data_IF_504069628866
#
_entry.id   IF_504069628866
#
_cell.length_a   1.000
_cell.length_b   1.000
_cell.length_c   1.000
_cell.angle_alpha   90.00
_cell.angle_beta   90.00
_cell.angle_gamma   90.00
#
_symmetry.space_group_name_H-M   'P 1'
#
loop_
_entity.id
_entity.type
_entity.pdbx_description
1 polymer ?
#
# COMPACT_ATOMS: atom_id res chain seq x y z
N UNK A 1 -15.68 -8.99 -10.09
CA UNK A 1 -14.39 -10.12 -10.06
C UNK A 1 -13.22 -9.34 -9.42
N UNK A 2 -12.94 -9.50 -8.35
CA UNK A 2 -11.57 -8.87 -7.90
C UNK A 2 -10.55 -8.48 -8.75
N UNK A 3 -10.02 -7.42 -8.55
CA UNK A 3 -8.83 -7.07 -10.07
C UNK A 3 -7.33 -7.36 -8.77
N UNK A 4 -6.27 -7.67 -9.59
CA UNK A 4 -5.21 -8.23 -8.65
C UNK A 4 -4.45 -6.86 -8.76
N UNK A 5 -3.78 -7.07 -7.16
CA UNK A 5 -3.02 -5.77 -7.33
C UNK A 5 -1.65 -6.69 -6.67
N UNK A 6 -0.59 -6.23 -7.38
CA UNK A 6 0.75 -6.81 -7.00
C UNK A 6 1.53 -5.59 -6.35
N UNK A 7 1.47 -6.53 -5.21
CA UNK A 7 2.09 -5.39 -3.51
C UNK A 7 3.63 -6.02 -3.93
N UNK A 8 4.50 -5.09 -4.31
CA UNK A 8 6.08 -5.67 -4.33
C UNK A 8 6.88 -5.09 -3.53
N UNK A 9 7.14 -5.79 -2.82
CA UNK A 9 8.30 -5.12 -1.31
C UNK A 9 9.75 -5.65 -2.30
N UNK A 10 10.68 -4.65 -2.73
CA UNK A 10 11.60 -5.04 -3.23
C UNK A 10 13.30 -4.74 -2.25
N UNK A 11 13.29 -6.03 -2.40
CA UNK A 11 14.91 -6.52 -1.93
C UNK A 11 16.23 -6.54 -2.89
N UNK A 12 17.24 -6.05 -1.93
CA UNK A 12 18.82 -6.29 -2.79
C UNK A 12 19.12 -7.52 -3.12
N UNK A 13 18.52 -8.49 -2.30
CA UNK A 13 18.49 -10.15 -2.63
C UNK A 13 18.09 -10.82 -1.63
N UNK A 14 18.85 -12.22 -1.60
CA UNK A 14 18.45 -13.33 -0.71
C UNK A 14 19.32 -12.53 0.61
N UNK A 15 18.81 -13.62 1.47
CA UNK A 15 19.80 -13.71 3.03
C UNK A 15 21.58 -13.80 2.81
N UNK A 16 21.86 -14.41 2.13
CA UNK A 16 23.14 -15.22 1.57
C UNK A 16 24.14 -13.76 1.41
N UNK A 17 23.31 -13.06 0.13
CA UNK A 17 23.74 -12.36 -0.52
C UNK A 17 23.76 -10.90 0.27
N UNK A 18 23.11 -10.75 1.44
CA UNK A 18 22.45 -9.26 1.86
C UNK A 18 23.99 -9.36 3.11
N UNK A 19 24.05 -10.76 3.71
CA UNK A 19 25.78 -10.90 4.80
C UNK A 19 26.41 -10.65 3.87
N UNK A 20 27.31 -11.56 2.83
CA UNK A 20 27.81 -11.08 2.39
C UNK A 20 28.71 -9.98 1.52
N UNK A 21 27.33 -8.69 1.07
CA UNK A 21 27.26 -7.79 0.82
C UNK A 21 27.06 -6.50 2.16
N UNK A 22 27.27 -6.99 3.22
CA UNK A 22 26.87 -5.80 4.28
C UNK A 22 27.46 -4.37 4.25
N UNK A 23 27.05 -3.77 4.63
CA UNK A 23 25.35 -3.31 4.57
C UNK A 23 24.94 -3.29 2.84
N UNK A 24 24.38 -4.11 2.28
CA UNK A 24 23.99 -4.28 1.13
C UNK A 24 22.94 -3.16 0.18
N UNK A 25 22.12 -2.37 1.37
CA UNK A 25 21.47 -1.07 0.91
C UNK A 25 22.02 0.00 0.47
N UNK A 26 24.01 0.54 0.61
CA UNK A 26 24.75 0.99 -0.06
C UNK A 26 25.37 0.89 -0.47
N UNK A 27 25.13 -0.44 -1.34
CA UNK A 27 25.83 -1.32 -2.72
C UNK A 27 25.31 -0.75 -3.57
N UNK A 28 25.85 0.43 -4.60
CA UNK A 28 25.21 0.91 -5.69
C UNK A 28 24.54 -0.30 -7.06
N UNK A 29 25.30 -1.36 -7.03
CA UNK A 29 25.29 -2.21 -7.67
C UNK A 29 23.91 -3.12 -7.95
N UNK A 30 23.70 -2.97 -6.16
CA UNK A 30 22.78 -4.28 -5.93
C UNK A 30 21.51 -3.09 -5.99
N UNK A 31 21.45 -1.77 -5.85
CA UNK A 31 20.26 -1.01 -6.06
C UNK A 31 20.40 -0.88 -7.46
N UNK A 32 21.18 -1.02 -8.27
CA UNK A 32 20.90 -1.16 -9.70
C UNK A 32 20.44 -1.85 -10.37
N UNK A 33 20.62 -3.40 -9.55
CA UNK A 33 19.96 -4.84 -10.38
C UNK A 33 18.86 -4.65 -9.85
N UNK A 34 18.65 -4.47 -8.68
CA UNK A 34 16.97 -4.33 -8.16
C UNK A 34 15.77 -3.23 -9.19
N UNK A 35 16.52 -2.18 -9.16
CA UNK A 35 16.04 -1.21 -10.00
C UNK A 35 15.84 -1.97 -11.56
N UNK A 36 16.58 -2.55 -12.34
CA UNK A 36 16.66 -2.96 -14.03
C UNK A 36 15.67 -4.30 -13.19
N UNK A 37 15.64 -5.14 -12.39
CA UNK A 37 15.02 -6.48 -11.99
C UNK A 37 13.27 -5.66 -11.97
N UNK A 38 12.85 -4.52 -11.57
CA UNK A 38 11.19 -3.74 -11.10
C UNK A 38 10.84 -3.57 -12.41
N UNK A 39 11.97 -3.27 -13.29
CA UNK A 39 11.05 -3.02 -15.03
C UNK A 39 10.56 -4.37 -15.56
N UNK A 40 11.19 -5.28 -15.36
CA UNK A 40 11.08 -6.95 -16.15
C UNK A 40 9.67 -7.26 -15.12
N UNK A 41 9.17 -6.63 -13.53
CA UNK A 41 8.12 -7.27 -12.91
C UNK A 41 7.23 -6.23 -13.42
N UNK A 42 7.03 -5.41 -13.69
CA UNK A 42 6.15 -4.00 -14.18
C UNK A 42 5.43 -4.82 -15.63
N UNK A 43 6.52 -4.68 -16.45
CA UNK A 43 6.67 -5.22 -17.95
C UNK A 43 5.38 -6.49 -17.79
N UNK A 44 6.49 -7.72 -17.32
CA UNK A 44 5.19 -8.93 -16.49
C UNK A 44 4.16 -9.23 -16.18
N UNK A 45 4.15 -7.74 -15.26
CA UNK A 45 2.50 -7.74 -14.63
C UNK A 45 1.50 -6.50 -15.83
N UNK A 46 1.89 -5.90 -16.29
CA UNK A 46 1.46 -5.30 -17.43
C UNK A 46 1.09 -6.24 -18.84
N UNK A 47 2.16 -7.37 -19.33
CA UNK A 47 1.66 -8.37 -20.12
C UNK A 47 0.35 -9.14 -19.95
N UNK A 48 0.52 -9.45 -18.47
CA UNK A 48 0.23 -10.62 -18.06
C UNK A 48 -1.35 -10.32 -17.21
N UNK A 49 -1.77 -8.56 -17.71
CA UNK A 49 -3.03 -8.49 -17.16
C UNK A 49 -3.38 -8.16 -15.44
N UNK A 50 -2.43 -8.04 -14.65
CA UNK A 50 -2.26 -7.57 -13.46
C UNK A 50 -3.39 -5.95 -13.57
N UNK A 51 -3.68 -5.55 -12.69
CA UNK A 51 -4.59 -4.43 -12.42
C UNK A 51 -3.61 -3.30 -11.99
N UNK A 52 -2.91 -3.74 -11.41
CA UNK A 52 -2.04 -2.46 -10.59
C UNK A 52 -0.65 -3.34 -9.60
N UNK A 53 0.52 -2.69 -10.18
CA UNK A 53 1.63 -3.05 -9.24
C UNK A 53 1.55 -1.67 -8.59
N UNK A 54 2.25 -2.08 -7.16
CA UNK A 54 2.33 -1.09 -5.94
C UNK A 54 3.67 -1.64 -5.21
N UNK A 55 4.03 0.08 -4.32
CA UNK A 55 5.84 -0.10 -3.36
C UNK A 55 4.97 -0.08 -2.23
N UNK A 56 5.85 -0.32 -1.39
CA UNK A 56 5.72 0.58 0.64
C UNK A 56 6.76 2.06 0.48
N UNK A 57 6.68 2.38 1.31
CA UNK A 57 7.23 3.49 1.64
C UNK A 57 8.26 2.84 3.37
N UNK A 58 9.43 2.60 2.94
CA UNK A 58 10.15 2.32 4.01
C UNK A 58 11.53 2.95 4.03
N UNK A 59 12.16 3.68 4.44
CA UNK A 59 13.43 4.25 5.03
C UNK A 59 14.65 3.35 5.81
N UNK A 60 15.91 3.46 5.37
CA UNK A 60 17.11 3.28 6.25
C UNK A 60 17.11 2.34 6.29
N UNK A 61 16.67 1.36 5.16
CA UNK A 61 16.89 -0.55 4.98
C UNK A 61 18.31 -0.57 4.58
N UNK A 62 19.20 -0.11 5.70
CA UNK A 62 20.73 -0.68 4.86
C UNK A 62 20.79 -2.22 4.88
N UNK A 63 20.00 -3.13 5.21
CA UNK A 63 20.04 -4.57 5.37
C UNK A 63 19.63 -4.80 3.73
N UNK A 64 19.04 -3.86 3.16
CA UNK A 64 18.57 -4.15 2.20
C UNK A 64 17.22 -4.87 1.75
N UNK A 65 16.66 -5.06 2.94
CA UNK A 65 14.70 -5.82 3.10
C UNK A 65 14.00 -4.86 2.81
N UNK A 66 12.65 -4.59 1.79
CA UNK A 66 11.41 -4.08 1.82
C UNK A 66 12.36 -2.43 1.13
N UNK A 67 13.25 -2.37 0.08
CA UNK A 67 14.03 -1.37 0.07
C UNK A 67 13.32 -0.29 -1.12
N UNK A 68 12.24 0.67 -0.98
CA UNK A 68 11.51 1.57 -1.21
C UNK A 68 11.49 3.01 -0.52
N UNK A 69 12.20 3.59 -0.42
CA UNK A 69 12.29 4.90 0.50
C UNK A 69 11.59 5.72 -0.59
N UNK A 70 10.82 6.05 -1.99
CA UNK A 70 10.55 6.34 -2.61
C UNK A 70 9.90 6.50 -3.70
N UNK A 71 8.67 5.64 -3.08
CA UNK A 71 7.65 4.90 -4.05
C UNK A 71 7.06 5.77 -5.14
N UNK A 72 6.44 6.86 -4.66
CA UNK A 72 6.09 7.48 -5.76
C UNK A 72 6.87 8.00 -6.97
N UNK A 73 8.00 8.23 -6.88
CA UNK A 73 8.85 8.97 -7.40
C UNK A 73 9.30 7.16 -8.35
N UNK A 74 9.52 6.05 -7.56
CA UNK A 74 9.67 4.94 -8.52
C UNK A 74 8.77 4.23 -9.31
N UNK A 75 7.45 4.62 -8.88
CA UNK A 75 6.26 4.61 -9.61
C UNK A 75 6.16 5.65 -11.07
N UNK A 76 6.62 6.56 -10.86
CA UNK A 76 6.71 7.19 -11.95
C UNK A 76 7.56 6.88 -12.95
N UNK A 77 8.85 6.85 -12.61
CA UNK A 77 9.74 5.98 -13.50
C UNK A 77 9.45 4.72 -14.05
N UNK A 78 8.64 3.64 -13.47
CA UNK A 78 8.28 2.63 -13.86
C UNK A 78 7.08 2.44 -14.78
N UNK A 79 6.37 3.71 -14.95
CA UNK A 79 4.95 3.60 -15.73
C UNK A 79 5.80 4.08 -17.20
N UNK A 80 7.04 4.32 -17.68
CA UNK A 80 7.14 4.41 -19.00
C UNK A 80 7.89 3.45 -19.35
N UNK A 81 7.70 2.17 -18.60
CA UNK A 81 7.84 0.67 -19.13
C UNK A 81 6.87 -0.24 -19.57
N UNK A 82 5.65 0.29 -18.79
CA UNK A 82 3.87 -0.21 -19.08
C UNK A 82 3.12 0.60 -20.13
N UNK A 83 2.15 -0.19 -20.55
CA UNK A 83 0.90 0.76 -21.21
C UNK A 83 -0.49 0.62 -20.36
N UNK A 84 -0.56 0.01 -19.50
CA UNK A 84 -2.18 -0.40 -19.16
C UNK A 84 -1.78 -0.38 -17.60
N UNK A 85 -0.98 -0.60 -16.99
CA UNK A 85 -0.77 -1.26 -15.64
C UNK A 85 -0.58 0.13 -14.85
N UNK A 86 -1.60 0.03 -13.39
CA UNK A 86 -1.71 1.36 -12.64
C UNK A 86 -0.71 0.58 -11.69
N UNK A 87 0.11 2.36 -11.55
CA UNK A 87 1.41 2.43 -10.18
C UNK A 87 0.79 3.08 -9.22
N UNK A 88 1.09 2.49 -8.08
CA UNK A 88 0.99 3.67 -7.00
C UNK A 88 1.77 2.76 -5.59
N UNK A 89 1.07 3.34 -4.52
CA UNK A 89 1.83 3.10 -3.21
C UNK A 89 0.94 2.33 -2.25
N UNK A 90 1.11 1.16 -1.76
CA UNK A 90 0.29 0.95 -0.33
C UNK A 90 1.82 0.92 1.06
N UNK A 91 1.86 2.21 1.33
CA UNK A 91 1.13 3.31 1.11
C UNK A 91 1.85 4.53 1.37
N UNK A 92 2.02 5.77 0.78
CA UNK A 92 2.90 7.02 1.43
C UNK A 92 2.62 7.19 2.90
N UNK A 93 3.72 7.12 3.81
CA UNK A 93 3.31 7.34 5.06
C UNK A 93 3.39 9.22 5.50
N UNK A 94 1.81 9.57 5.31
CA UNK A 94 1.21 10.46 5.38
C UNK A 94 1.77 11.38 6.42
N UNK A 95 2.22 10.90 7.32
CA UNK A 95 2.60 11.54 9.16
C UNK A 95 3.84 11.40 9.05
N UNK A 96 4.49 11.58 7.79
CA UNK A 96 6.00 11.82 7.54
C UNK A 96 6.47 12.92 6.52
N UNK A 97 4.65 13.29 5.95
CA UNK A 97 5.01 14.27 4.42
C UNK A 97 4.48 15.83 5.35
N UNK A 98 4.84 16.31 4.56
CA UNK A 98 4.26 18.13 4.14
C UNK A 98 2.66 17.69 3.27
N UNK A 99 1.65 17.90 3.90
CA UNK A 99 0.42 17.52 3.18
C UNK A 99 0.16 18.04 1.76
N UNK A 100 0.61 19.23 2.06
CA UNK A 100 0.42 20.48 0.92
C UNK A 100 1.55 20.05 -0.20
N UNK A 101 2.31 19.63 0.05
CA UNK A 101 3.56 19.61 -0.73
C UNK A 101 3.01 17.71 -1.61
N UNK A 102 3.04 16.59 -0.57
CA UNK A 102 2.58 15.40 -1.56
C UNK A 102 1.53 16.00 -2.04
N UNK A 103 0.06 16.46 -1.40
CA UNK A 103 -0.73 16.78 -2.69
C UNK A 103 -0.06 17.33 -4.00
N UNK A 104 0.32 18.01 -4.11
CA UNK A 104 1.53 18.85 -5.38
C UNK A 104 2.08 17.46 -6.16
N UNK A 105 3.42 16.61 -5.54
CA UNK A 105 3.29 15.45 -5.86
C UNK A 105 2.11 14.58 -6.45
N UNK A 106 1.57 14.24 -6.19
CA UNK A 106 0.53 12.91 -6.22
C UNK A 106 0.16 13.88 -7.49
N UNK A 107 -0.50 14.69 -7.52
CA UNK A 107 -1.12 15.50 -8.55
C UNK A 107 -0.83 15.80 -9.55
N UNK A 108 1.24 15.71 -10.23
CA UNK A 108 2.20 16.11 -11.16
C UNK A 108 2.02 14.22 -11.65
N UNK A 109 2.22 13.84 -10.35
CA UNK A 109 2.36 11.95 -10.69
C UNK A 109 1.25 11.42 -11.29
N UNK A 110 0.16 11.82 -10.85
CA UNK A 110 -0.90 11.44 -11.85
C UNK A 110 -1.16 12.18 -13.24
N UNK A 111 -0.48 13.54 -13.37
CA UNK A 111 -0.80 13.58 -14.82
C UNK A 111 0.37 12.89 -15.47
N UNK A 112 1.36 12.74 -15.44
CA UNK A 112 2.77 11.83 -16.01
C UNK A 112 2.22 10.34 -15.77
N UNK A 113 1.15 9.83 -15.31
CA UNK A 113 0.82 8.41 -15.70
C UNK A 113 -0.49 8.32 -16.09
N UNK A 114 -1.00 9.71 -16.64
CA UNK A 114 -2.42 9.66 -17.38
C UNK A 114 -3.03 9.34 -16.17
N UNK A 115 -3.66 9.31 -15.16
CA UNK A 115 -4.53 8.40 -14.54
C UNK A 115 -4.43 6.93 -14.07
N UNK A 116 -3.56 6.68 -14.28
CA UNK A 116 -2.93 5.11 -14.12
C UNK A 116 -1.96 5.19 -12.68
N UNK A 117 -2.68 6.69 -11.49
CA UNK A 117 -2.04 6.23 -10.45
C UNK A 117 -2.95 5.95 -9.58
N UNK A 118 -2.94 4.79 -8.97
CA UNK A 118 -3.86 4.77 -7.85
C UNK A 118 -2.70 5.03 -6.60
N UNK A 119 -3.60 5.87 -5.21
CA UNK A 119 -3.05 6.46 -4.05
C UNK A 119 -2.89 5.60 -2.52
N UNK A 120 -1.81 5.09 -1.94
CA UNK A 120 -2.09 3.94 -1.14
C UNK A 120 -1.86 5.22 0.48
N UNK A 121 -2.49 5.59 1.27
CA UNK A 121 -1.73 6.20 2.70
C UNK A 121 -1.69 4.98 4.06
N UNK A 122 -0.57 5.67 4.85
CA UNK A 122 -0.56 4.26 5.90
C UNK A 122 -0.11 5.52 6.84
N UNK A 123 0.15 5.37 7.87
CA UNK A 123 0.54 5.94 9.67
C UNK A 123 1.97 5.67 9.82
N UNK A 124 2.59 4.72 9.43
CA UNK A 124 3.80 4.01 9.77
C UNK A 124 4.18 3.23 11.14
N UNK A 125 4.70 1.90 10.99
CA UNK A 125 4.83 0.96 12.12
C UNK A 125 6.07 0.88 12.54
N UNK A 126 7.36 1.52 11.53
CA UNK A 126 8.37 1.26 12.08
C UNK A 126 9.11 1.92 12.87
N UNK A 127 9.41 2.17 14.08
CA UNK A 127 10.08 3.21 14.76
C UNK A 127 11.42 3.66 14.75
N UNK A 128 12.09 2.84 13.82
CA UNK A 128 13.51 3.21 13.16
C UNK A 128 13.50 4.53 12.62
N UNK A 129 12.71 4.96 11.41
CA UNK A 129 12.56 5.65 10.72
C UNK A 129 11.78 6.65 11.08
N UNK A 130 10.01 6.14 11.67
CA UNK A 130 9.31 7.11 11.84
C UNK A 130 9.85 8.01 13.23
N UNK A 131 10.48 7.21 13.80
CA UNK A 131 11.16 8.42 14.84
C UNK A 131 11.85 9.80 14.24
N UNK A 132 11.81 9.22 13.36
CA UNK A 132 13.00 10.26 12.53
C UNK A 132 12.69 11.48 11.60
N UNK A 133 11.71 10.85 10.71
CA UNK A 133 11.25 11.29 10.06
C UNK A 133 9.78 12.15 10.49
N UNK A 134 9.29 11.47 10.93
CA UNK A 134 7.74 11.87 12.01
C UNK A 134 8.12 13.41 12.98
N UNK A 135 9.95 13.31 13.49
CA UNK A 135 10.26 14.07 14.76
C UNK A 135 9.50 15.49 14.45
N UNK A 136 9.26 16.00 13.59
CA UNK A 136 9.08 17.50 13.09
C UNK A 136 7.60 17.96 13.51
N UNK A 137 6.85 16.57 13.29
CA UNK A 137 5.30 16.87 13.61
C UNK A 137 5.13 16.60 15.18
N UNK A 138 6.00 15.68 15.89
CA UNK A 138 6.01 15.21 17.15
C UNK A 138 5.55 13.89 17.00
N UNK A 139 5.56 13.28 16.05
CA UNK A 139 4.67 11.97 15.70
C UNK A 139 5.96 10.68 16.12
N UNK A 140 5.50 9.13 15.97
CA UNK A 140 6.26 8.19 16.00
C UNK A 140 5.83 7.23 15.42
N UNK A 141 6.01 5.84 15.20
CA UNK A 141 5.21 4.84 15.03
C UNK A 141 3.91 4.67 15.35
N UNK A 142 3.37 4.30 14.89
CA UNK A 142 1.75 3.71 15.60
C UNK A 142 2.00 1.89 15.64
N UNK A 143 1.21 2.56 17.36
CA UNK A 143 1.55 1.15 18.14
C UNK A 143 0.38 0.18 18.71
N UNK A 144 -0.79 0.92 18.01
CA UNK A 144 -1.88 0.28 17.49
C UNK A 144 -2.41 -0.01 18.97
N UNK A 145 -2.21 0.90 20.32
CA UNK A 145 -2.17 -0.03 21.34
C UNK A 145 -3.27 1.53 22.20
N UNK A 146 -3.93 2.38 21.29
CA UNK A 146 -4.77 3.29 21.93
C UNK A 146 -3.64 4.49 22.48
N UNK A 147 -2.77 4.48 22.74
CA UNK A 147 -1.83 5.41 23.90
C UNK A 147 -1.68 6.34 23.63
N UNK A 148 -1.86 7.48 24.06
CA UNK A 148 -1.65 9.09 23.72
C UNK A 148 -0.80 9.64 22.26
N UNK A 149 0.09 8.57 22.13
CA UNK A 149 1.11 8.30 20.95
C UNK A 149 0.42 7.72 19.68
N UNK A 150 -0.23 6.81 19.87
CA UNK A 150 -1.23 6.52 18.82
C UNK A 150 -1.82 7.22 18.50
N UNK A 151 -3.12 7.84 19.65
CA UNK A 151 -4.12 8.81 19.47
C UNK A 151 -2.81 10.04 18.56
N UNK A 152 -2.32 10.53 19.32
CA UNK A 152 -1.69 12.23 18.28
C UNK A 152 -1.31 11.76 16.96
N UNK A 153 -0.66 10.43 16.80
CA UNK A 153 -0.04 9.83 15.26
C UNK A 153 -1.77 9.65 13.79
N UNK A 154 -2.75 9.13 14.70
CA UNK A 154 -3.74 9.02 13.64
C UNK A 154 -4.69 10.51 13.69
N UNK A 155 -4.47 11.40 14.89
CA UNK A 155 -5.14 12.53 14.79
C UNK A 155 -4.70 13.28 13.70
N UNK A 156 -3.06 13.51 13.60
CA UNK A 156 -1.91 14.17 12.62
C UNK A 156 -2.63 13.31 11.31
N UNK A 157 -2.91 11.70 10.81
CA UNK A 157 -3.08 11.91 9.64
C UNK A 157 -4.12 11.83 9.26
N UNK A 158 -4.99 12.00 9.90
CA UNK A 158 -6.52 12.79 9.72
C UNK A 158 -6.65 14.36 9.20
N UNK A 159 -5.96 14.80 10.12
CA UNK A 159 -5.77 16.55 9.45
C UNK A 159 -5.10 16.21 7.87
N UNK A 160 -3.89 15.40 7.97
CA UNK A 160 -3.19 15.73 7.41
C UNK A 160 -4.14 15.43 5.45
N UNK A 161 -4.25 14.28 6.11
CA UNK A 161 -5.48 13.77 4.99
C UNK A 161 -6.65 14.64 4.53
N UNK A 162 -7.23 15.49 5.56
CA UNK A 162 -8.75 16.24 5.36
C UNK A 162 -7.51 17.72 4.32
N UNK A 163 -6.43 17.89 5.18
CA UNK A 163 -5.68 18.59 3.91
C UNK A 163 -5.46 18.71 2.68
N UNK A 164 -5.19 17.80 2.41
CA UNK A 164 -4.34 17.31 1.30
C UNK A 164 -5.92 17.08 0.09
N UNK A 165 -6.82 16.98 0.95
CA UNK A 165 -8.23 16.30 0.15
C UNK A 165 -8.89 17.92 -0.42
N UNK A 166 -8.75 19.00 0.85
CA UNK A 166 -8.92 20.08 0.09
C UNK A 166 -7.86 20.77 -0.48
N UNK A 167 -6.68 20.82 -0.78
CA UNK A 167 -5.64 20.77 -1.18
C UNK A 167 -6.25 21.19 -2.84
N UNK A 168 -6.45 19.78 -3.24
CA UNK A 168 -7.19 18.72 -4.55
C UNK A 168 -8.62 19.83 -4.82
N UNK A 169 -9.50 19.90 -3.83
CA UNK A 169 -10.80 20.34 -4.30
C UNK A 169 -11.00 21.46 -4.05
N UNK A 170 -10.19 22.94 -3.03
CA UNK A 170 -10.56 24.25 -3.01
C UNK A 170 -9.50 24.70 -4.63
N UNK A 171 -10.40 25.91 -4.78
CA UNK A 171 -9.48 26.95 -5.79
C UNK A 171 -8.89 27.95 -4.72
N UNK A 172 -9.54 28.35 -3.85
CA UNK A 172 -8.44 28.97 -2.46
C UNK A 172 -8.29 28.43 -1.73
N UNK A 173 -7.18 27.74 -1.67
CA UNK A 173 -7.19 27.22 0.45
C UNK A 173 -6.92 28.15 1.23
N UNK A 174 -7.27 27.81 2.49
CA UNK A 174 -7.27 28.99 3.05
C UNK A 174 -7.74 27.29 4.60
N UNK A 175 -6.92 27.37 5.44
CA UNK A 175 -7.01 26.22 6.38
C UNK A 175 -6.61 26.86 7.62
N UNK A 176 -7.06 26.69 8.70
CA UNK A 176 -6.48 26.92 10.41
C UNK A 176 -6.78 25.46 10.96
N UNK A 177 -6.07 24.36 11.33
CA UNK A 177 -6.08 23.06 11.75
C UNK A 177 -5.00 23.57 13.33
N UNK A 178 -5.54 22.00 13.99
CA UNK A 178 -4.59 22.08 15.27
C UNK A 178 -2.85 22.07 15.01
N UNK A 179 -2.35 21.74 13.80
CA UNK A 179 -0.85 21.53 13.37
C UNK A 179 -0.64 22.23 12.25
N UNK A 180 -1.43 22.73 11.27
CA UNK A 180 -1.31 23.27 10.39
C UNK A 180 -2.21 24.36 9.78
N UNK A 181 -1.45 25.48 9.14
CA UNK A 181 -2.54 26.75 9.04
C UNK A 181 -1.59 27.03 7.29
N UNK A 182 -2.87 27.55 6.67
CA UNK A 182 -2.59 28.30 5.20
C UNK A 182 -3.53 29.41 5.13
N UNK A 183 -2.69 30.08 4.78
CA UNK A 183 -1.46 30.63 4.41
C UNK A 183 -0.73 30.55 6.10
N UNK A 184 0.60 30.36 6.13
CA UNK A 184 1.07 31.05 7.36
C UNK A 184 1.59 32.21 7.71
N UNK A 185 1.31 33.28 8.72
CA UNK A 185 0.61 33.22 10.27
C UNK A 185 -0.81 33.22 9.34
N UNK A 186 -2.34 32.28 9.53
CA UNK A 186 -3.57 32.08 8.59
C UNK A 186 -4.18 33.35 9.15
N UNK A 187 -4.46 34.34 10.09
CA UNK A 187 -5.06 35.47 10.77
C UNK A 187 -4.60 36.21 9.92
N UNK A 188 -3.41 36.66 9.86
CA UNK A 188 -2.73 38.00 9.22
C UNK A 188 -2.40 37.77 8.07
N UNK A 189 -1.92 36.37 7.00
CA UNK A 189 -1.92 36.08 5.99
C UNK A 189 -0.14 36.65 5.72
N UNK A 190 0.23 36.78 4.57
CA UNK A 190 1.96 37.00 4.56
C UNK A 190 1.77 37.79 3.40
N UNK A 191 2.39 39.49 4.45
CA UNK A 191 2.03 40.87 3.66
C UNK A 191 3.22 40.85 3.10
N UNK A 192 2.93 42.15 2.05
CA UNK A 192 4.00 42.36 0.97
C UNK A 192 4.47 41.77 0.02
N UNK A 193 3.71 40.73 -0.88
CA UNK A 193 3.86 39.43 -1.69
C UNK A 193 4.19 40.56 -3.23
N UNK A 194 5.26 41.07 -3.53
CA UNK A 194 5.74 41.70 -4.25
C UNK A 194 5.19 41.67 -6.07
N UNK A 195 5.08 40.56 -6.58
CA UNK A 195 4.08 40.58 -7.82
C UNK A 195 2.61 40.65 -7.29
N UNK A 196 2.32 40.72 -6.73
CA UNK A 196 0.67 40.99 -6.30
C UNK A 196 -0.16 41.59 -7.26
N UNK A 197 0.46 43.03 -7.80
CA UNK A 197 -0.06 43.77 -8.82
C UNK A 197 -0.22 43.26 -10.33
N UNK A 198 0.94 42.61 -10.18
CA UNK A 198 1.58 42.21 -12.09
C UNK A 198 1.53 40.81 -12.29
N UNK A 199 1.33 39.83 -11.46
CA UNK A 199 0.82 38.40 -11.88
C UNK A 199 -0.20 37.90 -10.90
N UNK A 200 -0.17 38.33 -9.90
CA UNK A 200 -1.07 37.03 -8.85
C UNK A 200 -2.59 37.48 -9.09
N UNK A 201 -2.47 38.56 -9.30
CA UNK A 201 -3.81 39.82 -9.39
C UNK A 201 -4.73 39.74 -10.74
N UNK A 202 -3.60 39.77 -12.11
CA UNK A 202 -4.18 39.55 -13.75
C UNK A 202 -4.42 37.94 -13.69
N UNK A 203 -3.64 36.80 -12.74
CA UNK A 203 -3.50 35.52 -13.59
C UNK A 203 -3.77 34.56 -12.85
N UNK A 204 -3.30 34.87 -10.98
CA UNK A 204 -3.94 33.95 -10.18
C UNK A 204 -4.94 33.49 -9.48
N UNK A 205 -5.72 33.14 -8.58
CA UNK A 205 -7.11 32.55 -7.95
C UNK A 205 -7.76 34.12 -7.52
N UNK A 206 -8.72 34.67 -7.88
CA UNK A 206 -9.01 35.87 -7.28
C UNK A 206 -9.53 35.43 -5.51
N UNK A 207 -8.62 36.57 -5.03
CA UNK A 207 -8.62 36.54 -3.28
C UNK A 207 -7.61 35.96 -2.74
N UNK A 208 -6.34 35.31 -3.82
CA UNK A 208 -5.03 34.65 -3.25
C UNK A 208 -4.10 36.41 -2.38
N UNK A 209 -4.35 37.48 -3.13
CA UNK A 209 -3.93 38.28 -2.57
C UNK A 209 -4.86 39.29 -2.22
N UNK A 210 -5.14 40.24 -1.15
CA UNK A 210 -5.95 41.33 -0.93
C UNK A 210 -5.13 42.56 -1.42
N UNK A 211 -6.07 43.63 -1.43
CA UNK A 211 -5.87 44.84 -2.14
C UNK A 211 -4.70 45.31 -1.80
N UNK A 212 -4.02 44.88 -0.34
CA UNK A 212 -3.07 45.63 0.48
C UNK A 212 -2.19 44.98 -0.30
N UNK A 213 -1.79 43.73 -1.15
CA UNK A 213 -0.96 43.03 -1.56
C UNK A 213 -0.67 42.17 -0.35
N UNK A 214 -1.23 41.50 0.25
CA UNK A 214 -1.18 40.83 1.50
C UNK A 214 -1.80 39.13 0.85
N UNK A 215 -1.20 37.94 0.64
CA UNK A 215 -1.05 36.79 0.10
C UNK A 215 -2.61 36.55 1.73
N UNK A 216 -3.50 35.85 1.13
CA UNK A 216 -4.80 35.41 1.92
C UNK A 216 -5.07 33.80 2.16
N UNK A 217 -4.54 33.86 0.77
CA UNK A 217 -5.14 32.36 0.67
C UNK A 217 -3.57 31.61 -0.33
N UNK A 218 -3.60 30.20 -1.00
CA UNK A 218 -2.83 29.93 -1.82
C UNK A 218 -3.72 28.79 -2.71
N UNK A 219 -3.40 29.08 -3.91
CA UNK A 219 -4.34 28.05 -5.05
C UNK A 219 -3.05 26.46 -4.77
N UNK A 220 -3.19 25.52 -4.69
CA UNK A 220 -2.45 24.21 -4.55
C UNK A 220 -2.73 23.82 -6.16
N UNK A 221 -1.40 23.77 -6.87
CA UNK A 221 -1.73 23.42 -8.85
C UNK A 221 -0.29 22.27 -8.40
N UNK A 222 -0.65 21.80 -9.48
CA UNK A 222 -1.83 21.36 -10.49
C UNK A 222 -3.31 20.14 -9.84
N UNK A 223 -3.97 20.40 -9.99
CA UNK A 223 -5.51 19.47 -9.79
C UNK A 223 -4.93 18.48 -9.99
N UNK A 224 -5.37 17.42 -9.51
CA UNK A 224 -5.12 16.18 -10.13
C UNK A 224 -5.44 15.74 -11.32
N UNK A 225 -4.98 14.79 -12.66
CA UNK A 225 -5.22 14.29 -13.89
C UNK A 225 -7.20 13.79 -13.69
N UNK A 226 -7.27 12.90 -12.40
CA UNK A 226 -8.09 11.96 -12.49
C UNK A 226 -9.33 13.02 -11.40
N UNK A 227 -10.00 12.92 -11.58
CA UNK A 227 -10.89 14.03 -10.59
C UNK A 227 -12.18 13.33 -10.14
N UNK A 228 -12.27 13.37 -8.73
CA UNK A 228 -11.64 14.89 -8.36
C UNK A 228 -10.68 14.73 -7.60
N UNK A 229 -10.02 13.16 -7.57
CA UNK A 229 -8.48 12.94 -6.93
C UNK A 229 -7.87 11.08 -7.43
N UNK A 230 -7.17 10.80 -7.85
CA UNK A 230 -6.78 9.81 -7.79
C UNK A 230 -7.60 8.26 -6.68
N UNK A 231 -7.83 6.92 -6.95
CA UNK A 231 -8.17 6.18 -6.31
C UNK A 231 -7.46 6.47 -5.04
N UNK A 232 -8.36 6.45 -4.21
CA UNK A 232 -7.35 6.37 -2.58
C UNK A 232 -7.81 5.11 -1.59
N UNK A 233 -6.42 4.64 -1.20
CA UNK A 233 -6.33 3.11 -0.68
C UNK A 233 -5.91 3.61 0.94
N UNK A 234 -5.78 2.93 1.94
CA UNK A 234 -5.41 2.37 2.99
C UNK A 234 -4.71 1.38 3.22
N UNK A 235 -3.49 1.23 3.45
CA UNK A 235 -2.59 0.64 3.07
C UNK A 235 -2.94 -0.62 4.83
N UNK A 236 -2.63 -1.62 4.74
CA UNK A 236 -2.75 -2.70 5.79
C UNK A 236 -4.05 -2.24 6.82
N UNK A 237 -4.85 -2.34 6.96
CA UNK A 237 -5.94 -2.10 7.80
C UNK A 237 -6.42 -3.01 8.25
N UNK A 238 -6.15 -3.17 9.89
CA UNK A 238 -5.68 -4.21 10.21
C UNK A 238 -7.19 -3.99 11.50
N UNK A 239 -7.37 -2.63 12.23
CA UNK A 239 -8.10 -1.95 13.21
C UNK A 239 -9.60 -1.80 13.21
N UNK A 240 -10.75 -2.11 13.62
CA UNK A 240 -12.23 -1.19 13.44
C UNK A 240 -12.14 -0.38 13.19
N UNK A 241 -10.94 0.59 14.67
CA UNK A 241 -11.02 1.99 14.12
C UNK A 241 -10.45 2.73 12.70
N UNK A 242 -9.33 1.93 12.15
CA UNK A 242 -9.54 2.02 10.56
C UNK A 242 -10.13 2.00 9.81
N UNK A 243 -10.99 0.85 9.68
CA UNK A 243 -12.06 0.31 8.68
C UNK A 243 -13.01 1.32 8.66
N UNK A 244 -14.08 1.40 10.32
CA UNK A 244 -14.69 2.46 9.99
C UNK A 244 -14.31 4.05 9.27
N UNK A 245 -13.13 4.53 10.09
CA UNK A 245 -12.59 5.58 9.30
C UNK A 245 -12.34 5.58 7.49
N UNK A 246 -11.91 4.42 6.97
CA UNK A 246 -12.03 4.08 5.78
C UNK A 246 -13.23 4.43 4.84
N UNK A 247 -14.36 3.33 5.87
CA UNK A 247 -15.74 3.93 5.30
C UNK A 247 -16.52 4.95 5.37
N UNK A 248 -16.31 5.67 6.44
CA UNK A 248 -16.48 7.27 6.70
C UNK A 248 -15.93 8.36 5.50
N UNK A 249 -14.51 8.12 4.99
CA UNK A 249 -13.71 8.69 4.17
C UNK A 249 -13.79 8.50 2.31
N UNK A 250 -14.97 7.24 1.82
CA UNK A 250 -14.50 6.47 1.00
C UNK A 250 -12.98 6.35 0.56
N UNK A 251 -12.49 5.46 1.59
CA UNK A 251 -11.03 5.30 1.08
C UNK A 251 -11.01 3.51 1.19
N UNK A 252 -10.74 2.76 0.10
CA UNK A 252 -10.20 1.91 -0.21
C UNK A 252 -9.66 1.24 0.82
N UNK A 253 -9.82 0.07 2.15
CA UNK A 253 -8.69 -0.86 2.75
C UNK A 253 -8.31 -1.97 2.29
N UNK A 254 -6.93 -1.78 2.73
CA UNK A 254 -6.36 -3.08 1.94
C UNK A 254 -6.21 -4.00 3.38
N UNK A 255 -7.13 -4.96 4.20
CA UNK A 255 -7.16 -5.35 4.71
C UNK A 255 -6.26 -6.80 4.60
N UNK A 256 -5.39 -6.61 6.00
CA UNK A 256 -3.82 -7.66 6.55
C UNK A 256 -4.48 -8.08 7.52
N UNK A 257 -5.58 -9.32 7.18
CA UNK A 257 -5.81 -10.39 8.40
C UNK A 257 -6.11 -11.85 7.57
N UNK A 258 -5.64 -13.02 8.11
CA UNK A 258 -5.74 -14.71 7.90
C UNK A 258 -7.74 -15.06 7.81
N UNK A 259 -7.73 -15.23 8.35
CA UNK A 259 -9.57 -15.73 8.80
C UNK A 259 -10.60 -15.19 8.27
N UNK A 260 -11.47 -16.24 8.06
CA UNK A 260 -12.40 -15.37 7.26
C UNK A 260 -13.64 -14.58 8.18
N UNK A 261 -12.93 -15.10 9.47
CA UNK A 261 -14.49 -14.62 10.75
C UNK A 261 -13.75 -13.03 11.29
N UNK A 262 -12.70 -12.74 11.20
CA UNK A 262 -11.80 -11.93 11.34
C UNK A 262 -11.86 -10.66 10.40
N UNK A 263 -11.70 -11.27 8.66
CA UNK A 263 -11.70 -10.17 8.09
C UNK A 263 -13.46 -9.90 7.44
N UNK A 264 -14.23 -11.26 7.85
CA UNK A 264 -15.70 -10.54 8.17
C UNK A 264 -16.13 -9.73 9.21
N UNK A 265 -15.44 -9.67 10.28
CA UNK A 265 -16.01 -8.37 11.44
C UNK A 265 -15.29 -7.25 10.24
N UNK A 266 -14.10 -7.33 10.22
CA UNK A 266 -13.14 -6.10 9.59
C UNK A 266 -14.37 -5.27 8.38
N UNK A 267 -14.69 -5.82 7.76
CA UNK A 267 -15.44 -5.35 6.45
C UNK A 267 -16.84 -5.06 6.94
N UNK A 268 -17.11 -5.21 8.17
CA UNK A 268 -18.92 -4.95 8.73
C UNK A 268 -18.39 -3.62 9.12
N UNK A 269 -17.16 -3.46 9.67
CA UNK A 269 -16.95 -1.75 9.97
C UNK A 269 -16.52 -1.16 9.08
N UNK A 270 -16.26 -1.49 8.17
CA UNK A 270 -16.09 -0.82 6.76
C UNK A 270 -17.38 0.19 6.48
N UNK A 271 -18.38 -0.99 6.52
CA UNK A 271 -19.66 -0.74 5.94
C UNK A 271 -20.39 0.43 7.18
N UNK A 272 -20.04 -0.34 8.08
CA UNK A 272 -21.03 0.74 8.97
C UNK A 272 -20.82 2.12 9.14
N UNK A 273 -19.01 2.22 9.01
CA UNK A 273 -18.49 3.35 8.72
C UNK A 273 -19.35 4.39 7.75
N UNK A 274 -19.62 3.89 5.83
CA UNK A 274 -19.60 4.57 4.87
C UNK A 274 -21.58 4.98 5.61
N UNK A 275 -22.03 3.67 5.96
CA UNK A 275 -23.41 3.87 6.78
C UNK A 275 -23.61 5.32 7.29
N UNK A 276 -22.68 5.74 8.13
CA UNK A 276 -22.82 6.44 9.35
C UNK A 276 -22.80 8.03 8.28
N UNK A 277 -22.10 7.80 7.24
CA UNK A 277 -22.03 8.82 6.20
C UNK A 277 -23.39 9.22 5.16
N UNK A 278 -24.14 7.85 5.01
CA UNK A 278 -25.27 8.01 4.23
C UNK A 278 -24.92 7.41 2.80
N UNK A 279 -23.60 6.28 2.95
CA UNK A 279 -23.23 5.81 1.57
C UNK A 279 -23.85 4.29 1.69
N UNK A 280 -24.76 3.79 0.95
CA UNK A 280 -24.45 2.13 1.25
C UNK A 280 -23.60 1.66 0.61
N UNK A 281 -22.73 0.49 1.17
CA UNK A 281 -21.91 -0.61 0.34
C UNK A 281 -22.10 -1.88 0.65
N UNK A 282 -22.29 -2.57 -0.80
CA UNK A 282 -22.76 -3.94 -0.35
C UNK A 282 -21.45 -4.73 -0.20
N UNK A 283 -21.81 -5.77 1.30
CA UNK A 283 -20.81 -6.65 2.08
C UNK A 283 -19.35 -6.66 1.11
N UNK A 284 -18.20 -6.44 1.13
CA UNK A 284 -17.28 -6.90 0.18
C UNK A 284 -16.95 -6.25 -0.37
N UNK A 285 -17.95 -4.49 -1.32
CA UNK A 285 -17.04 -3.86 -2.30
C UNK A 285 -16.68 -3.06 -1.49
N UNK A 286 -15.60 -1.98 -2.52
CA UNK A 286 -14.85 -1.14 -1.88
C UNK A 286 -13.65 -1.58 -0.96
N UNK A 287 -13.08 -2.88 -1.01
CA UNK A 287 -11.92 -3.38 -0.14
C UNK A 287 -11.44 -3.68 -1.07
N UNK A 288 -10.47 -4.24 -0.51
CA UNK A 288 -9.11 -5.23 -1.03
C UNK A 288 -8.66 -6.69 0.20
N UNK A 289 -8.02 -7.20 -0.10
CA UNK A 289 -7.74 -8.79 0.69
C UNK A 289 -6.44 -8.80 0.52
N UNK A 290 -5.50 -8.66 1.52
CA UNK A 290 -4.13 -9.24 1.49
C UNK A 290 -3.80 -10.33 1.16
N UNK A 291 -3.07 -11.02 0.05
CA UNK A 291 -2.66 -12.54 0.34
C UNK A 291 -0.92 -12.66 0.16
N UNK A 292 -0.58 -14.06 0.23
CA UNK A 292 0.92 -14.47 -0.26
C UNK A 292 0.26 -15.49 -0.87
N UNK A 293 0.76 -15.50 -2.29
CA UNK A 293 0.83 -16.70 -3.07
C UNK A 293 2.01 -17.60 -3.13
N UNK A 294 1.93 -18.94 -3.68
CA UNK A 294 3.02 -19.99 -3.71
C UNK A 294 2.63 -20.98 -4.88
N UNK A 295 2.29 -21.30 -6.16
CA UNK A 295 2.27 -22.22 -6.73
C UNK A 295 3.45 -23.14 -7.23
N UNK A 296 3.23 -24.52 -6.86
CA UNK A 296 3.96 -25.39 -7.15
C UNK A 296 3.40 -26.24 -8.10
N UNK A 297 4.14 -26.28 -9.23
CA UNK A 297 3.89 -26.76 -10.63
C UNK A 297 3.79 -28.09 -10.72
N UNK A 298 2.48 -28.38 -11.29
CA UNK A 298 2.01 -29.25 -12.04
C UNK A 298 3.17 -30.34 -12.49
N UNK A 299 3.91 -31.20 -12.23
CA UNK A 299 5.01 -32.52 -12.91
C UNK A 299 4.12 -33.57 -12.75
N UNK A 300 4.81 -35.18 -13.65
CA UNK A 300 4.01 -35.83 -13.36
C UNK A 300 3.60 -36.45 -12.00
N UNK A 301 2.13 -36.25 -11.79
CA UNK A 301 1.58 -36.76 -10.74
C UNK A 301 2.38 -36.60 -9.53
N UNK A 302 2.49 -35.51 -8.90
CA UNK A 302 2.83 -35.22 -7.45
C UNK A 302 2.37 -35.83 -6.65
N UNK A 303 2.78 -36.18 -5.42
CA UNK A 303 1.55 -36.83 -3.99
C UNK A 303 1.32 -35.86 -3.26
N UNK A 304 1.05 -35.57 -2.18
CA UNK A 304 0.48 -34.98 -1.31
C UNK A 304 1.61 -33.66 -0.69
N UNK A 305 2.56 -35.19 -0.28
CA UNK A 305 3.86 -34.95 0.65
C UNK A 305 4.81 -34.22 0.14
N UNK A 306 4.58 -34.69 -1.38
CA UNK A 306 5.72 -33.79 -1.97
C UNK A 306 5.43 -32.67 -2.83
N UNK A 307 4.02 -31.89 -2.56
CA UNK A 307 3.98 -31.30 -3.05
C UNK A 307 4.05 -30.45 -1.41
N UNK A 308 3.46 -30.69 -0.43
CA UNK A 308 3.67 -30.02 0.82
C UNK A 308 5.24 -30.12 1.13
N UNK A 309 6.18 -30.84 1.08
CA UNK A 309 7.77 -30.54 0.98
C UNK A 309 7.98 -29.34 0.43
N UNK A 310 7.72 -29.76 -1.45
CA UNK A 310 7.93 -28.07 -1.96
C UNK A 310 7.35 -26.75 -1.38
N UNK A 311 5.94 -26.63 -0.52
CA UNK A 311 5.68 -25.43 0.47
C UNK A 311 6.40 -25.22 0.77
N UNK A 312 7.10 -26.01 1.96
CA UNK A 312 7.73 -25.90 3.17
C UNK A 312 9.16 -25.27 3.01
N UNK A 313 9.44 -25.87 1.50
CA UNK A 313 11.04 -25.25 0.96
C UNK A 313 10.79 -24.03 0.62
N UNK A 314 9.66 -23.78 0.16
CA UNK A 314 9.48 -22.32 -0.47
C UNK A 314 9.66 -21.08 0.43
N UNK A 315 8.85 -21.77 1.74
CA UNK A 315 8.79 -21.06 2.98
C UNK A 315 10.44 -20.78 3.22
N UNK A 316 11.37 -21.53 3.53
CA UNK A 316 12.14 -21.64 3.98
C UNK A 316 13.34 -20.96 3.35
N UNK A 317 13.20 -20.81 1.97
CA UNK A 317 13.87 -20.08 1.14
C UNK A 317 14.02 -18.55 0.52
N UNK A 318 12.25 -18.34 0.56
CA UNK A 318 11.45 -17.44 0.56
C UNK A 318 10.86 -16.68 1.22
N UNK A 319 10.19 -17.25 1.90
CA UNK A 319 9.42 -16.65 3.16
C UNK A 319 9.58 -16.16 4.37
N UNK A 320 10.34 -17.10 5.01
CA UNK A 320 11.27 -16.93 6.45
C UNK A 320 11.49 -15.72 6.75
N UNK A 321 12.28 -15.20 5.80
CA UNK A 321 13.13 -13.63 6.24
C UNK A 321 12.19 -12.44 6.57
N UNK A 322 11.32 -12.65 5.69
CA UNK A 322 9.81 -11.90 5.91
C UNK A 322 8.89 -11.93 6.94
N UNK A 323 8.29 -12.98 6.88
CA UNK A 323 7.41 -13.59 8.31
C UNK A 323 8.52 -14.15 9.37
N UNK A 324 8.97 -14.70 9.79
CA UNK A 324 9.83 -14.96 11.13
C UNK A 324 10.90 -13.67 11.68
N UNK A 325 11.80 -13.20 10.20
CA UNK A 325 12.63 -12.40 10.85
C UNK A 325 11.94 -11.12 10.88
N UNK A 326 11.33 -10.80 10.02
CA UNK A 326 10.72 -9.27 10.02
C UNK A 326 9.17 -8.94 10.58
N UNK A 327 8.17 -9.54 10.05
CA UNK A 327 6.56 -9.39 10.24
C UNK A 327 6.29 -9.61 11.93
N UNK A 328 7.03 -10.54 12.36
CA UNK A 328 6.72 -11.19 13.42
C UNK A 328 7.33 -10.40 14.66
N UNK A 329 8.36 -9.71 14.63
CA UNK A 329 9.33 -8.83 15.29
C UNK A 329 8.60 -7.68 15.37
N UNK A 330 7.68 -7.29 14.90
CA UNK A 330 6.81 -6.41 15.20
C UNK A 330 6.08 -6.57 15.50
N UNK A 331 4.86 -7.68 15.76
CA UNK A 331 4.18 -8.45 16.80
C UNK A 331 2.84 -7.70 15.42
N UNK A 332 2.82 -8.13 14.48
CA UNK A 332 1.98 -7.68 13.49
C UNK A 332 1.28 -9.09 12.91
N UNK A 333 1.76 -10.15 13.23
CA UNK A 333 0.98 -10.91 12.87
C UNK A 333 0.20 -12.06 14.07
N UNK A 334 0.34 -11.28 15.60
CA UNK A 334 -0.81 -11.63 16.63
C UNK A 334 -2.42 -11.67 16.16
N UNK A 335 -3.01 -10.68 15.71
CA UNK A 335 -3.88 -10.55 15.22
C UNK A 335 -4.81 -10.94 13.98
N UNK A 336 -3.88 -10.35 12.97
CA UNK A 336 -3.98 -10.58 12.01
C UNK A 336 -4.07 -12.57 11.22
N UNK A 337 -3.30 -13.17 12.40
CA UNK A 337 -2.98 -14.26 12.20
C UNK A 337 -3.78 -15.64 13.37
N UNK A 338 -4.73 -14.42 14.40
CA UNK A 338 -5.40 -15.46 15.46
C UNK A 338 -7.25 -16.24 15.34
N UNK A 339 -6.54 -17.40 15.11
CA UNK A 339 -7.93 -18.24 14.45
C UNK A 339 -9.21 -18.09 15.48
N UNK A 340 -10.29 -17.88 15.30
CA UNK A 340 -11.60 -18.25 16.40
C UNK A 340 -11.67 -18.64 17.25
N UNK A 341 -11.71 -18.54 18.20
CA UNK A 341 -11.40 -19.15 19.60
C UNK A 341 -10.09 -19.44 20.61
N UNK A 342 -9.26 -19.42 19.87
CA UNK A 342 -7.59 -18.93 20.00
C UNK A 342 -7.38 -17.93 21.15
N UNK A 343 -6.50 -18.46 22.23
CA UNK A 343 -6.21 -17.54 23.66
C UNK A 343 -4.53 -17.81 23.49
N UNK A 344 -3.94 -16.66 24.26
CA UNK A 344 -2.40 -16.90 23.95
C UNK A 344 -1.52 -15.73 22.80
N UNK A 345 -0.80 -16.27 22.78
CA UNK A 345 0.79 -15.72 22.14
C UNK A 345 0.24 -16.56 20.48
N UNK A 346 0.42 -15.60 19.19
CA UNK A 346 0.14 -16.22 18.08
C UNK A 346 1.64 -15.93 17.13
N UNK A 347 2.06 -16.71 17.14
CA UNK A 347 2.05 -18.34 17.07
C UNK A 347 2.39 -18.64 18.45
N UNK A 348 1.77 -19.98 18.39
CA UNK A 348 1.61 -20.46 19.74
C UNK A 348 3.20 -21.01 19.51
N UNK A 349 3.84 -20.92 21.44
CA UNK A 349 5.20 -21.07 21.30
C UNK A 349 5.56 -23.02 20.81
N UNK A 350 6.76 -23.01 20.12
CA UNK A 350 6.49 -24.32 19.23
C UNK A 350 6.45 -24.18 18.17
N UNK A 351 5.08 -23.60 17.63
CA UNK A 351 4.42 -23.84 16.67
C UNK A 351 4.99 -23.16 14.97
N UNK A 352 5.26 -23.81 13.71
CA UNK A 352 5.87 -23.55 13.02
C UNK A 352 5.21 -22.77 12.31
N UNK A 353 5.69 -21.73 12.10
CA UNK A 353 4.92 -20.27 11.38
C UNK A 353 4.63 -20.29 10.14
N UNK A 354 4.74 -21.77 9.23
CA UNK A 354 4.29 -21.58 7.75
C UNK A 354 3.18 -22.58 8.01
N UNK A 355 3.18 -23.47 9.30
CA UNK A 355 1.58 -23.87 8.77
C UNK A 355 0.36 -23.04 9.57
N UNK A 356 1.15 -21.96 10.49
CA UNK A 356 0.27 -21.09 10.83
C UNK A 356 -0.46 -19.77 9.68
N UNK A 357 0.83 -19.80 8.65
CA UNK A 357 0.30 -18.93 7.78
C UNK A 357 -0.63 -19.71 6.87
N UNK A 358 -0.66 -20.66 6.76
CA UNK A 358 -1.22 -21.76 5.57
C UNK A 358 -2.66 -21.88 6.77
N UNK A 359 -2.88 -22.42 7.80
CA UNK A 359 -4.31 -22.04 8.12
C UNK A 359 -4.80 -21.60 8.68
N UNK A 360 -4.37 -19.83 8.96
CA UNK A 360 -4.62 -18.81 8.51
C UNK A 360 -5.66 -17.69 7.57
N UNK A 361 -4.97 -19.38 6.08
CA UNK A 361 -5.21 -17.94 5.06
C UNK A 361 -4.28 -17.16 4.32
N UNK A 362 -3.75 -16.39 4.83
CA UNK A 362 -2.92 -15.26 4.78
C UNK A 362 -1.56 -16.08 3.73
N UNK A 363 -1.31 -16.93 3.85
CA UNK A 363 -0.66 -17.60 2.38
C UNK A 363 -1.62 -18.55 2.18
N UNK A 364 -1.35 -18.79 0.81
CA UNK A 364 -2.43 -19.71 -0.15
C UNK A 364 -0.78 -20.57 -0.93
N UNK A 365 -1.21 -21.74 -0.71
CA UNK A 365 0.43 -22.34 -1.27
C UNK A 365 -0.24 -23.86 -1.54
N UNK A 366 0.30 -24.39 -2.78
CA UNK A 366 0.45 -25.82 -3.14
C UNK A 366 0.25 -25.92 -4.45
N UNK A 367 -0.54 -26.72 -5.31
CA UNK A 367 -0.70 -26.94 -6.55
C UNK A 367 -1.84 -25.94 -6.68
N UNK A 368 -1.61 -25.52 -8.75
CA UNK A 368 -2.63 -24.75 -9.09
C UNK A 368 -4.07 -24.92 -8.95
N UNK A 369 -4.71 -25.88 -8.43
CA UNK A 369 -5.77 -26.65 -7.50
C UNK A 369 -6.32 -25.87 -6.39
N UNK A 370 -5.07 -26.13 -5.52
CA UNK A 370 -5.23 -25.74 -4.29
C UNK A 370 -5.27 -24.32 -4.27
N UNK A 371 -4.38 -23.63 -5.00
CA UNK A 371 -4.72 -21.82 -4.90
C UNK A 371 -5.65 -21.81 -5.31
N UNK A 372 -6.20 -21.73 -6.52
CA UNK A 372 -7.31 -21.71 -6.79
C UNK A 372 -9.00 -22.00 -6.19
N UNK A 373 -8.87 -23.17 -5.21
CA UNK A 373 -9.73 -23.49 -4.25
C UNK A 373 -9.54 -22.52 -2.75
N UNK A 374 -8.59 -21.96 -2.46
CA UNK A 374 -8.09 -21.30 -1.57
C UNK A 374 -8.60 -19.94 -2.24
N UNK A 375 -8.58 -18.87 -2.89
CA UNK A 375 -8.85 -17.97 -3.54
C UNK A 375 -10.89 -17.99 -3.53
N UNK A 376 -10.97 -18.94 -4.06
CA UNK A 376 -12.74 -18.87 -4.43
C UNK A 376 -13.46 -19.58 -2.83
N UNK A 377 -12.61 -20.13 -2.14
CA UNK A 377 -13.61 -20.10 -0.73
C UNK A 377 -13.24 -18.91 -0.08
N UNK A 378 -12.01 -17.96 -0.45
CA UNK A 378 -12.09 -16.40 0.44
C UNK A 378 -13.28 -15.62 -0.84
N UNK A 379 -13.37 -15.87 -1.77
CA UNK A 379 -14.14 -14.51 -2.41
C UNK A 379 -15.89 -15.09 -2.58
N UNK A 380 -16.06 -16.58 -2.06
CA UNK A 380 -17.56 -16.92 -1.68
C UNK A 380 -18.17 -16.19 -0.43
N UNK A 381 -16.95 -15.99 0.37
CA UNK A 381 -17.41 -15.54 1.81
C UNK A 381 -17.12 -14.00 1.63
N UNK A 382 -16.13 -13.50 0.91
CA UNK A 382 -16.11 -11.94 0.80
C UNK A 382 -15.53 -11.40 -0.69
N UNK A 383 -16.74 -11.16 -1.04
CA UNK A 383 -16.38 -11.04 -2.80
C UNK A 383 -16.04 -9.31 -3.08
N UNK A 384 -14.46 -9.50 -2.52
CA UNK A 384 -13.93 -8.18 -2.71
C UNK A 384 -13.39 -7.80 -3.76
N UNK A 385 -13.64 -6.72 -4.06
CA UNK A 385 -12.82 -5.70 -5.20
C UNK A 385 -11.59 -5.91 -5.97
N UNK A 386 -10.57 -6.22 -4.44
CA UNK A 386 -9.08 -5.98 -5.11
C UNK A 386 -8.91 -7.45 -3.97
N UNK A 387 -8.05 -8.46 -5.11
CA UNK A 387 -6.81 -8.88 -4.33
C UNK A 387 -5.62 -8.60 -3.90
N UNK A 388 -4.87 -8.45 -3.10
CA UNK A 388 -3.61 -7.68 -2.87
C UNK A 388 -2.49 -8.79 -2.82
N UNK A 389 -1.87 -9.21 -3.72
CA UNK A 389 -0.75 -10.47 -3.47
C UNK A 389 0.52 -9.34 -3.06
N UNK A 390 0.72 -10.26 -1.63
CA UNK A 390 2.24 -9.75 -0.82
C UNK A 390 3.32 -10.80 -1.39
N UNK A 391 4.05 -9.99 -2.62
CA UNK A 391 5.20 -9.89 -3.31
C UNK A 391 6.59 -9.79 -3.17
N UNK A 392 7.55 -10.78 -2.62
CA UNK A 392 8.49 -10.27 -2.12
C UNK A 392 9.66 -10.36 -2.95
N UNK A 393 9.90 -9.83 -3.62
CA UNK A 393 10.86 -9.67 -5.69
C UNK A 393 12.73 -9.26 -4.51
N UNK A 394 13.22 -9.95 -5.21
CA UNK A 394 14.90 -10.38 -4.86
C UNK A 394 15.38 -10.98 -3.60
N UNK A 395 14.41 -11.50 -2.81
CA UNK A 395 14.69 -12.72 -1.63
C UNK A 395 14.53 -14.03 -3.06
N UNK A 396 13.54 -14.26 -3.42
CA UNK A 396 13.32 -15.30 -4.52
C UNK A 396 14.33 -15.32 -5.54
N UNK A 397 14.63 -16.38 -6.52
CA UNK A 397 15.27 -16.83 -7.56
C UNK A 397 14.68 -15.39 -8.86
N UNK A 398 15.07 -15.06 -9.31
CA UNK A 398 14.46 -14.00 -10.56
C UNK A 398 13.29 -14.25 -11.53
N UNK A 399 13.89 -15.79 -11.82
CA UNK A 399 13.64 -16.54 -13.10
C UNK A 399 12.33 -17.46 -11.84
N UNK A 400 12.21 -17.80 -10.94
CA UNK A 400 11.27 -18.38 -9.80
C UNK A 400 10.24 -17.23 -9.50
N UNK A 401 10.24 -16.19 -9.28
CA UNK A 401 9.69 -15.10 -9.45
C UNK A 401 8.61 -14.59 -10.46
N UNK A 402 9.12 -14.33 -11.62
CA UNK A 402 8.17 -14.15 -12.96
C UNK A 402 7.67 -15.29 -13.30
N UNK A 403 7.72 -16.76 -12.89
CA UNK A 403 7.36 -17.95 -13.20
C UNK A 403 6.08 -18.02 -12.32
N UNK A 404 6.02 -17.59 -11.06
CA UNK A 404 5.21 -17.48 -9.69
C UNK A 404 4.06 -16.48 -10.60
N UNK A 405 4.57 -15.44 -10.90
CA UNK A 405 3.55 -14.15 -11.76
C UNK A 405 2.34 -14.66 -13.28
N UNK A 406 3.46 -15.37 -14.08
CA UNK A 406 2.80 -16.24 -15.00
C UNK A 406 1.82 -17.42 -14.76
N UNK A 407 2.38 -18.24 -13.98
CA UNK A 407 1.40 -19.37 -13.36
C UNK A 407 -0.32 -19.40 -13.01
N UNK A 408 0.47 -17.43 -11.72
CA UNK A 408 -0.95 -17.06 -11.28
C UNK A 408 -2.39 -16.56 -12.19
N UNK A 409 -1.42 -15.92 -13.15
CA UNK A 409 -1.88 -14.91 -14.59
C UNK A 409 -2.88 -16.29 -14.95
N UNK A 410 -1.67 -16.97 -15.74
CA UNK A 410 -2.45 -18.10 -16.88
C UNK A 410 -3.19 -18.61 -15.96
N UNK A 411 -3.04 -19.35 -15.00
CA UNK A 411 -3.65 -20.70 -14.43
C UNK A 411 -4.88 -19.96 -13.28
N UNK A 412 -4.62 -19.13 -12.76
CA UNK A 412 -5.25 -18.63 -11.71
C UNK A 412 -6.58 -17.55 -11.67
N UNK A 413 -5.81 -16.60 -12.58
CA UNK A 413 -6.64 -15.67 -13.04
C UNK A 413 -8.18 -15.69 -13.24
N UNK A 414 -7.68 -16.55 -15.12
CA UNK A 414 -9.23 -16.89 -15.93
C UNK A 414 -10.23 -17.57 -14.96
N UNK A 415 -10.23 -18.68 -14.09
CA UNK A 415 -11.00 -19.04 -13.55
C UNK A 415 -12.17 -18.14 -12.86
N UNK A 416 -11.18 -17.04 -12.07
CA UNK A 416 -11.81 -15.59 -11.54
C UNK A 416 -12.86 -14.63 -12.46
N UNK A 417 -12.50 -15.30 -13.75
CA UNK A 417 -12.95 -14.24 -14.95
C UNK A 417 -11.82 -12.54 -15.26
N UNK A 418 -10.75 -12.82 -14.70
CA UNK A 418 -10.10 -11.98 -14.67
C UNK A 418 -9.05 -12.51 -16.39
N UNK A 419 -9.31 -11.75 -17.21
CA UNK A 419 -8.99 -11.89 -18.94
C UNK A 419 -7.81 -10.77 -19.06
N UNK A 420 -6.43 -11.44 -19.40
CA UNK A 420 -5.71 -9.98 -19.60
C UNK A 420 -5.95 -9.54 -21.13
N UNK A 421 -6.59 -10.28 -21.60
CA UNK A 421 -7.20 -9.81 -23.05
C UNK A 421 -8.64 -8.62 -23.10
N UNK A 422 -9.04 -8.41 -22.31
CA UNK A 422 -9.92 -7.51 -21.91
C UNK A 422 -9.76 -6.09 -21.37
N UNK A 423 -8.64 -5.95 -21.06
CA UNK A 423 -8.20 -4.80 -20.92
C UNK A 423 -7.86 -4.06 -21.80
N UNK A 424 -8.53 -3.02 -22.31
CA UNK A 424 -8.61 -1.71 -23.28
C UNK A 424 -7.41 -0.92 -22.62
N UNK A 425 -6.48 -0.02 -23.72
CA UNK A 425 -5.61 0.67 -23.14
C UNK A 425 -5.80 2.12 -22.24
N UNK A 426 -5.79 2.59 -21.49
CA UNK A 426 -6.25 3.77 -21.14
C UNK A 426 -5.42 4.85 -21.74
#
# INVERSE_FOLDING_TARGET
MPEVILQVYPSLGPPAAMAARRPIGRDNEAVQAMVDGLIEVAQAADDLGYWAITHVEHHFHSEGLEYSPAPLLLNVWLSQYTKRLRHGQLGLVLTAHDPIRLAEEIAIADHLLRGRLIVGLARGYQSRWMSTLGQKYGVTATLSDQSDVDTRNRELFQENFKLMKLAWASELLRYKGPTYEVPYPHDTGVPGWPPADSITRPYGVPGEVDDEGTVRGVSVVPKPYTQPHPQLFQAFGGSPATLTWCGEEDVTPTIFAGPIETLTALVNFYVEGAESRGRTVEFGKGIGICRSFHIVENGPRKSTDSVRAEVYQAYEEHQHIMWHGWYEQFGALQESLRLPGEEGPVPAPGEYLADRLLNSGIWVAGTVDDVKRGVEALLEKIPADYLIWLFHWGIMPRDVALRQLELFATEVMPEFGLDASALEPV
#
